data_IF_631027193667
#
_entry.id   IF_631027193667
#
_cell.length_a   1.000
_cell.length_b   1.000
_cell.length_c   1.000
_cell.angle_alpha   90.00
_cell.angle_beta   90.00
_cell.angle_gamma   90.00
#
_symmetry.space_group_name_H-M   'P 1'
#
loop_
_entity.id
_entity.type
_entity.pdbx_description
1 polymer ?
#
# COMPACT_ATOMS: atom_id res chain seq x y z
N UNK A 1 -21.16 -47.81 -15.81
CA UNK A 1 -21.01 -48.05 -14.28
C UNK A 1 -19.32 -47.03 -14.57
N UNK A 2 -19.55 -46.22 -13.26
CA UNK A 2 -18.50 -45.58 -13.60
C UNK A 2 -17.31 -45.48 -13.15
N UNK A 3 -15.80 -44.96 -13.39
CA UNK A 3 -14.44 -44.60 -12.66
C UNK A 3 -14.23 -42.98 -12.66
N UNK A 4 -14.49 -42.31 -11.93
CA UNK A 4 -13.45 -41.11 -11.85
C UNK A 4 -12.19 -41.13 -11.77
N UNK A 5 -11.57 -39.50 -11.52
CA UNK A 5 -10.71 -38.66 -11.17
C UNK A 5 -9.56 -39.04 -12.32
N UNK A 6 -8.55 -37.86 -12.16
CA UNK A 6 -8.67 -36.93 -11.13
C UNK A 6 -8.91 -35.60 -12.32
N UNK A 7 -10.01 -34.61 -11.31
CA UNK A 7 -9.33 -33.14 -11.67
C UNK A 7 -8.01 -32.32 -10.70
N UNK A 8 -7.24 -32.37 -11.64
CA UNK A 8 -6.25 -31.16 -11.91
C UNK A 8 -6.20 -30.00 -11.40
N UNK A 9 -6.58 -30.20 -9.50
CA UNK A 9 -6.65 -29.06 -8.30
C UNK A 9 -4.94 -29.03 -8.37
N UNK A 10 -4.32 -28.53 -8.66
CA UNK A 10 -2.71 -27.96 -8.64
C UNK A 10 -3.04 -26.53 -8.45
N UNK A 11 -3.46 -25.78 -7.56
CA UNK A 11 -2.85 -24.40 -7.87
C UNK A 11 -2.36 -24.30 -5.98
N UNK A 12 -1.50 -25.60 -5.30
CA UNK A 12 -0.97 -24.83 -3.75
C UNK A 12 0.04 -23.66 -3.80
N UNK A 13 -0.69 -22.59 -3.76
CA UNK A 13 0.12 -21.27 -3.40
C UNK A 13 0.42 -21.77 -2.46
N UNK A 14 1.75 -21.15 -2.03
CA UNK A 14 2.26 -20.79 -0.41
C UNK A 14 3.42 -19.82 -0.32
N UNK A 15 3.31 -18.65 0.20
CA UNK A 15 4.03 -18.06 0.39
C UNK A 15 4.55 -16.99 1.91
N UNK A 16 6.02 -16.61 1.64
CA UNK A 16 5.98 -16.86 2.89
C UNK A 16 7.95 -15.78 2.65
N UNK A 17 8.24 -15.13 3.58
CA UNK A 17 8.46 -14.01 4.21
C UNK A 17 8.29 -12.60 3.50
N UNK A 18 7.45 -11.85 4.04
CA UNK A 18 7.94 -10.39 3.36
C UNK A 18 8.09 -9.03 4.27
N UNK A 19 9.08 -8.69 4.21
CA UNK A 19 9.36 -7.44 5.05
C UNK A 19 9.77 -6.69 3.81
N UNK A 20 8.45 -5.66 4.24
CA UNK A 20 8.67 -4.41 3.15
C UNK A 20 8.46 -3.31 3.97
N UNK A 21 9.43 -2.09 4.44
CA UNK A 21 9.25 -0.82 4.66
C UNK A 21 8.25 0.02 4.29
N UNK A 22 7.41 -0.15 5.55
CA UNK A 22 6.06 0.57 5.19
C UNK A 22 5.85 1.78 5.62
N UNK A 23 5.34 2.84 5.18
CA UNK A 23 4.82 4.20 6.02
C UNK A 23 3.51 3.95 6.39
N UNK A 24 3.22 4.00 7.60
CA UNK A 24 1.56 3.68 8.21
C UNK A 24 1.02 4.91 8.54
N UNK A 25 -0.29 5.42 7.36
CA UNK A 25 -1.00 6.65 7.85
C UNK A 25 -2.16 6.09 8.07
N UNK A 26 -2.25 6.90 9.78
CA UNK A 26 -3.93 6.56 9.99
C UNK A 26 -4.49 7.47 9.94
N UNK A 27 -6.07 7.25 9.87
CA UNK A 27 -7.19 7.93 10.16
C UNK A 27 -8.36 7.54 10.90
N UNK A 28 -8.96 8.30 11.24
CA UNK A 28 -10.28 8.08 11.64
C UNK A 28 -11.31 6.63 10.62
N UNK A 29 -11.07 7.00 10.20
CA UNK A 29 -11.82 5.85 9.08
C UNK A 29 -11.23 4.99 8.40
N UNK A 30 -9.71 4.79 8.51
CA UNK A 30 -8.99 3.41 8.23
C UNK A 30 -7.40 3.78 8.03
N UNK A 31 -6.71 3.12 7.76
CA UNK A 31 -5.61 3.42 7.50
C UNK A 31 -5.02 2.62 5.98
N UNK A 32 -4.04 3.51 5.40
CA UNK A 32 -2.99 3.52 4.35
C UNK A 32 -2.19 3.40 4.64
N UNK A 33 -1.37 1.99 4.09
CA UNK A 33 -0.15 1.83 4.26
C UNK A 33 0.63 2.42 2.78
N UNK A 34 1.79 3.45 3.02
CA UNK A 34 2.69 3.59 1.11
C UNK A 34 3.69 3.13 1.81
N UNK A 35 4.18 2.39 0.17
CA UNK A 35 5.86 2.19 0.30
C UNK A 35 6.89 3.35 0.54
N UNK A 36 7.85 2.56 1.08
CA UNK A 36 8.82 3.47 1.55
C UNK A 36 10.05 2.65 0.99
N UNK A 37 10.96 3.63 0.47
CA UNK A 37 12.75 2.60 -0.26
C UNK A 37 12.86 2.43 0.40
N UNK A 38 13.83 0.73 0.43
CA UNK A 38 14.44 0.30 1.37
C UNK A 38 16.16 0.86 1.58
N UNK A 39 17.35 0.85 2.39
CA UNK A 39 18.24 1.21 2.48
C UNK A 39 18.28 2.83 2.97
N UNK A 40 18.15 3.68 1.95
CA UNK A 40 17.84 5.17 2.34
C UNK A 40 16.54 5.17 2.54
N UNK A 41 15.94 5.89 3.07
CA UNK A 41 14.58 6.19 3.75
C UNK A 41 14.04 7.06 2.38
N UNK A 42 13.19 7.12 1.94
CA UNK A 42 12.26 7.94 0.51
C UNK A 42 11.14 7.31 0.50
N UNK A 43 10.37 8.15 0.65
CA UNK A 43 8.84 8.40 0.49
C UNK A 43 8.47 8.53 -0.73
N UNK A 44 8.06 7.58 -1.57
CA UNK A 44 7.31 7.66 -2.83
C UNK A 44 5.73 8.08 -2.83
N UNK A 45 5.29 8.99 -2.86
CA UNK A 45 4.23 9.27 -2.41
C UNK A 45 3.12 9.07 -4.10
N UNK A 46 1.87 8.56 -3.52
CA UNK A 46 1.47 8.66 -5.03
C UNK A 46 0.72 9.55 -5.85
N UNK A 47 0.68 9.99 -6.52
CA UNK A 47 0.08 11.22 -7.47
C UNK A 47 -1.04 11.35 -7.42
N UNK A 48 -2.02 12.35 -7.60
CA UNK A 48 -3.49 11.89 -7.75
C UNK A 48 -4.04 10.75 -8.33
N UNK A 49 -3.28 10.82 -9.45
CA UNK A 49 -4.29 10.13 -10.82
C UNK A 49 -4.27 8.31 -10.06
N UNK A 50 -3.15 7.62 -9.51
CA UNK A 50 -2.59 6.99 -8.77
C UNK A 50 -3.66 6.66 -7.40
N UNK A 51 -3.16 7.96 -6.79
CA UNK A 51 -4.18 7.50 -5.56
C UNK A 51 -5.90 7.45 -5.93
N UNK A 52 -6.77 7.85 -6.67
CA UNK A 52 -8.19 7.55 -6.93
C UNK A 52 -8.13 6.74 -7.72
N UNK A 53 -7.12 5.66 -8.06
CA UNK A 53 -7.63 4.05 -8.58
C UNK A 53 -6.67 3.39 -7.96
N UNK A 54 -6.44 3.28 -6.69
CA UNK A 54 -5.48 2.10 -5.97
C UNK A 54 -6.53 2.49 -4.27
N UNK A 55 -6.62 3.74 -3.84
CA UNK A 55 -7.12 4.16 -2.35
C UNK A 55 -8.93 3.55 -2.28
N UNK A 56 -8.82 3.02 -1.35
CA UNK A 56 -10.41 2.69 -0.99
C UNK A 56 -11.56 4.17 -0.95
N UNK A 57 -12.73 4.14 -1.01
CA UNK A 57 -13.55 5.27 -1.87
C UNK A 57 -13.25 6.14 -0.16
N UNK A 58 -13.45 5.91 0.82
CA UNK A 58 -13.25 6.65 1.90
C UNK A 58 -12.47 7.82 2.16
N UNK A 59 -11.09 7.18 0.83
CA UNK A 59 -9.91 8.19 0.73
C UNK A 59 -9.73 8.80 -0.36
N UNK A 60 -10.65 8.96 -1.32
CA UNK A 60 -10.12 9.12 -2.12
C UNK A 60 -9.78 10.65 -2.56
N UNK A 61 -11.25 11.18 -1.80
CA UNK A 61 -10.69 13.07 -2.07
C UNK A 61 -10.17 13.41 -0.64
N UNK A 62 -9.10 12.50 -0.02
CA UNK A 62 -8.29 12.84 0.65
C UNK A 62 -6.82 13.35 0.52
N UNK A 63 -6.37 13.13 -0.80
CA UNK A 63 -4.89 13.38 -1.39
C UNK A 63 -4.46 14.25 -0.62
N UNK A 64 -4.66 15.46 -0.72
CA UNK A 64 -3.84 16.37 -0.29
C UNK A 64 -3.40 16.29 1.29
N UNK A 65 -4.85 16.15 2.32
CA UNK A 65 -4.56 15.93 3.34
C UNK A 65 -3.53 15.04 3.70
N UNK A 66 -3.64 13.75 3.26
CA UNK A 66 -2.39 12.53 3.20
C UNK A 66 -1.41 13.31 2.57
N UNK A 67 -1.13 14.12 1.40
CA UNK A 67 0.08 14.45 1.20
C UNK A 67 1.01 15.38 2.14
N UNK A 68 -0.01 16.34 2.88
CA UNK A 68 0.25 17.28 3.75
C UNK A 68 1.30 16.52 4.90
N UNK A 69 0.02 15.38 5.72
CA UNK A 69 0.74 14.95 6.90
C UNK A 69 1.62 13.71 6.62
N UNK A 70 2.27 13.25 5.45
CA UNK A 70 3.62 12.38 4.57
C UNK A 70 4.30 13.42 4.50
N UNK A 71 4.21 14.64 4.42
CA UNK A 71 5.44 15.64 3.75
C UNK A 71 5.59 16.29 5.41
N UNK A 72 5.10 16.48 6.27
CA UNK A 72 5.45 16.73 7.52
C UNK A 72 6.05 15.86 8.17
N UNK A 73 5.60 14.79 8.27
CA UNK A 73 6.30 13.76 8.79
C UNK A 73 7.46 13.24 8.37
N UNK A 74 7.90 13.91 6.98
CA UNK A 74 9.48 13.44 6.06
C UNK A 74 10.18 14.93 6.71
N UNK A 75 9.49 15.88 6.54
CA UNK A 75 10.38 16.91 6.93
C UNK A 75 11.04 16.78 8.45
N UNK A 76 10.49 16.25 9.52
CA UNK A 76 10.67 16.26 10.61
C UNK A 76 11.81 14.79 11.06
N UNK A 77 11.96 14.17 10.26
CA UNK A 77 12.74 12.91 9.64
C UNK A 77 13.56 12.78 9.36
N UNK A 78 13.51 14.22 8.34
CA UNK A 78 14.92 14.31 7.47
C UNK A 78 14.77 12.95 5.97
N UNK A 79 13.50 12.78 5.91
CA UNK A 79 13.54 12.03 4.62
C UNK A 79 13.02 12.88 3.17
N UNK A 80 13.66 12.47 2.94
CA UNK A 80 13.02 12.95 0.96
C UNK A 80 11.79 11.95 0.39
N UNK A 81 10.58 13.34 0.05
CA UNK A 81 9.61 12.63 -0.47
C UNK A 81 9.63 13.00 -2.44
N UNK A 82 9.31 12.19 -2.66
CA UNK A 82 9.02 12.39 -3.82
C UNK A 82 7.21 11.75 -4.61
N UNK A 83 6.54 12.60 -5.38
CA UNK A 83 5.15 12.50 -6.11
C UNK A 83 5.37 11.39 -7.39
N UNK A 84 5.18 10.50 -7.48
CA UNK A 84 5.09 9.58 -8.82
C UNK A 84 4.07 8.81 -8.81
N UNK A 85 4.00 8.66 -10.21
CA UNK A 85 2.94 7.65 -10.62
C UNK A 85 3.09 6.10 -10.25
N UNK A 86 4.29 5.12 -9.93
CA UNK A 86 4.84 3.99 -10.09
C UNK A 86 5.14 3.97 -8.37
N UNK A 87 3.96 4.14 -7.74
CA UNK A 87 4.24 3.57 -6.40
C UNK A 87 2.85 2.85 -5.81
N UNK A 88 3.37 2.01 -4.77
CA UNK A 88 1.64 1.29 -3.97
C UNK A 88 1.19 2.46 -3.22
N UNK A 89 -0.16 2.35 -2.70
CA UNK A 89 -0.66 2.80 -1.79
C UNK A 89 -1.72 1.43 -1.40
N UNK A 90 -2.00 1.38 -0.02
CA UNK A 90 -3.29 0.32 0.31
C UNK A 90 -3.47 0.37 1.04
N UNK A 91 -5.20 0.03 1.21
CA UNK A 91 -5.71 -0.02 2.94
C UNK A 91 -5.15 -1.41 3.46
N UNK A 92 -4.76 -1.12 4.76
CA UNK A 92 -4.51 -1.77 5.53
C UNK A 92 -5.52 -3.31 6.00
N UNK A 93 -5.72 -4.07 5.16
CA UNK A 93 -6.73 -5.56 5.19
C UNK A 93 -6.59 -6.06 6.90
N UNK A 94 -6.40 -5.70 7.82
CA UNK A 94 -7.08 -6.53 8.80
C UNK A 94 -7.20 -7.67 8.97
N UNK A 95 -6.59 -8.70 8.70
CA UNK A 95 -6.52 -10.38 8.71
C UNK A 95 -7.89 -10.70 9.40
N UNK A 96 -9.14 -11.13 8.95
CA UNK A 96 -9.68 -12.08 9.70
C UNK A 96 -9.28 -13.66 9.30
#
# INVERSE_FOLDING_TARGET
MPLLASRVFMNQIKSNPGWKEELVAASDEGVLILEIAMGTLHVYFPDEQKWLVSVPGWAKEKWQAYLDACTDWCKQNRIPIEIVNNTYVHEEKKGI
#
